data_IF_115200094987
#
_entry.id   IF_115200094987
#
_cell.length_a   1.000
_cell.length_b   1.000
_cell.length_c   1.000
_cell.angle_alpha   90.00
_cell.angle_beta   90.00
_cell.angle_gamma   90.00
#
_symmetry.space_group_name_H-M   'P 1'
#
loop_
_entity.id
_entity.type
_entity.pdbx_description
1 polymer ?
#
# COMPACT_ATOMS: atom_id res chain seq x y z
N UNK A 1 77.02 12.26 -24.34
CA UNK A 1 76.75 11.33 -23.76
C UNK A 1 75.44 11.41 -23.29
N UNK A 2 74.15 10.51 -23.73
CA UNK A 2 73.01 11.16 -23.29
C UNK A 2 72.58 9.80 -22.11
N UNK A 3 71.84 10.20 -21.52
CA UNK A 3 71.29 8.85 -20.87
C UNK A 3 69.76 9.37 -20.37
N UNK A 4 69.27 8.29 -21.23
CA UNK A 4 67.83 8.39 -21.72
C UNK A 4 67.03 7.25 -20.65
N UNK A 5 66.74 7.82 -19.34
CA UNK A 5 65.53 6.62 -18.34
C UNK A 5 64.07 7.11 -18.53
N UNK A 6 63.76 5.74 -19.11
CA UNK A 6 62.57 5.21 -19.51
C UNK A 6 61.60 5.11 -18.15
N UNK A 7 61.14 5.86 -17.79
CA UNK A 7 60.05 5.96 -16.67
C UNK A 7 58.83 4.53 -17.08
N UNK A 8 58.67 3.82 -16.60
CA UNK A 8 57.41 2.29 -17.00
C UNK A 8 56.04 3.16 -16.21
N UNK A 9 55.83 3.61 -17.24
CA UNK A 9 54.02 3.94 -15.98
C UNK A 9 52.90 2.89 -16.02
N UNK A 10 53.07 2.12 -14.59
CA UNK A 10 52.53 1.09 -14.67
C UNK A 10 50.97 1.90 -14.18
N UNK A 11 49.91 1.23 -15.51
CA UNK A 11 48.55 1.73 -15.39
C UNK A 11 48.25 0.51 -14.33
N UNK A 12 47.56 1.06 -13.19
CA UNK A 12 46.47 0.55 -12.36
C UNK A 12 45.28 0.65 -12.87
N UNK A 13 44.63 -0.83 -13.54
CA UNK A 13 43.14 -1.62 -13.19
C UNK A 13 42.15 -1.33 -12.64
N UNK A 14 41.88 -0.12 -12.39
CA UNK A 14 40.81 -0.14 -11.18
C UNK A 14 39.47 -1.22 -11.69
N UNK A 15 39.94 -2.65 -11.05
CA UNK A 15 38.69 -3.46 -10.71
C UNK A 15 37.08 -2.61 -10.27
N UNK A 16 36.20 -2.13 -11.23
CA UNK A 16 35.10 -2.04 -10.89
C UNK A 16 33.97 -3.18 -10.25
N UNK A 17 34.09 -3.24 -9.02
CA UNK A 17 33.22 -4.17 -8.46
C UNK A 17 31.68 -3.60 -8.81
N UNK A 18 31.55 -3.97 -9.99
CA UNK A 18 29.73 -3.76 -9.95
C UNK A 18 28.74 -4.85 -8.93
N UNK A 19 28.31 -4.00 -8.17
CA UNK A 19 27.56 -4.95 -6.83
C UNK A 19 26.57 -5.03 -7.63
N UNK A 20 25.91 -5.82 -7.88
CA UNK A 20 24.46 -5.96 -8.27
C UNK A 20 23.48 -5.67 -7.21
N UNK A 21 22.56 -4.46 -7.57
CA UNK A 21 21.80 -4.21 -6.87
C UNK A 21 20.59 -5.23 -7.12
N UNK A 22 20.10 -6.23 -6.52
CA UNK A 22 19.19 -7.00 -6.49
C UNK A 22 18.09 -6.74 -6.59
N UNK A 23 17.14 -6.09 -7.22
CA UNK A 23 16.26 -5.14 -7.32
C UNK A 23 15.56 -6.15 -6.81
N UNK A 24 14.49 -6.47 -5.55
CA UNK A 24 13.70 -6.84 -4.65
C UNK A 24 12.38 -5.85 -5.65
N UNK A 25 12.12 -6.95 -6.33
CA UNK A 25 10.56 -6.61 -7.05
C UNK A 25 9.61 -6.92 -5.87
N UNK A 26 9.42 -5.98 -5.01
CA UNK A 26 8.28 -5.86 -4.38
C UNK A 26 7.26 -5.35 -5.36
N UNK A 27 6.24 -6.26 -5.58
CA UNK A 27 5.11 -6.22 -6.57
C UNK A 27 4.35 -4.41 -5.93
N UNK A 28 3.93 -3.77 -6.70
CA UNK A 28 3.65 -2.38 -6.35
C UNK A 28 2.85 -2.20 -5.93
N UNK A 29 2.76 -1.61 -4.72
CA UNK A 29 1.25 -1.31 -3.95
C UNK A 29 0.08 -0.91 -5.18
N UNK A 30 -1.16 -0.99 -5.06
CA UNK A 30 -1.52 0.00 -5.81
C UNK A 30 -1.71 1.23 -5.84
N UNK A 31 -1.97 2.00 -6.59
CA UNK A 31 -1.59 3.16 -6.81
C UNK A 31 -2.02 4.10 -5.82
N UNK A 32 -1.82 4.91 -4.88
CA UNK A 32 -2.09 5.86 -3.71
C UNK A 32 -2.42 4.70 -2.67
N UNK A 33 -2.26 3.80 -2.79
CA UNK A 33 -2.68 2.65 -1.41
C UNK A 33 -1.14 2.21 -0.54
N UNK A 34 -1.30 2.67 0.26
CA UNK A 34 -0.20 2.00 1.43
C UNK A 34 -0.22 0.55 1.89
N UNK A 35 0.65 -0.21 1.91
CA UNK A 35 0.32 -1.56 2.53
C UNK A 35 0.82 -1.99 4.23
N UNK A 36 1.61 -0.81 4.63
CA UNK A 36 2.12 -0.69 5.84
C UNK A 36 1.12 0.01 6.89
N UNK A 37 0.51 -0.65 7.74
CA UNK A 37 -0.62 -0.40 8.51
C UNK A 37 0.17 0.79 9.96
N UNK A 38 1.33 0.74 10.44
CA UNK A 38 1.86 1.91 11.29
C UNK A 38 2.50 2.84 10.47
N UNK A 39 2.75 3.04 8.80
CA UNK A 39 2.79 3.84 8.34
C UNK A 39 1.76 4.62 8.05
N UNK A 40 0.31 3.96 7.89
CA UNK A 40 -1.01 4.62 7.78
C UNK A 40 -1.30 5.41 8.53
N UNK A 41 -1.76 5.08 10.13
CA UNK A 41 -1.27 4.96 11.26
C UNK A 41 -1.22 6.76 11.36
N UNK A 42 0.44 6.34 11.24
CA UNK A 42 1.47 7.51 11.24
C UNK A 42 0.82 8.83 10.44
N UNK A 43 0.52 8.75 9.13
CA UNK A 43 0.51 9.61 7.98
C UNK A 43 -1.44 10.20 8.79
N UNK A 44 -2.02 9.21 8.83
CA UNK A 44 -3.28 9.59 8.83
C UNK A 44 -3.33 10.44 10.46
N UNK A 45 -2.69 10.49 11.42
CA UNK A 45 -2.25 11.39 12.76
C UNK A 45 -1.89 12.34 12.39
N UNK A 46 -0.95 12.90 11.30
CA UNK A 46 -0.22 13.57 10.96
C UNK A 46 -1.07 14.51 10.35
N UNK A 47 -1.71 14.22 9.39
CA UNK A 47 -2.74 15.04 8.00
C UNK A 47 -3.59 15.14 8.45
N UNK A 48 -4.58 14.52 9.58
CA UNK A 48 -6.07 14.31 10.91
C UNK A 48 -7.06 14.39 9.86
N UNK A 49 -6.30 12.70 8.62
CA UNK A 49 -7.15 11.99 7.83
C UNK A 49 -7.79 10.78 9.06
N UNK A 50 -8.82 10.50 7.94
CA UNK A 50 -9.28 9.00 8.15
C UNK A 50 -8.33 8.03 7.54
N UNK A 51 -8.50 6.63 8.22
CA UNK A 51 -7.78 5.83 7.39
C UNK A 51 -8.74 4.77 6.99
N UNK A 52 -8.90 4.51 5.46
CA UNK A 52 -9.53 3.16 5.09
C UNK A 52 -8.88 1.77 4.87
N UNK A 53 -8.80 0.88 5.42
CA UNK A 53 -8.61 -0.42 5.65
C UNK A 53 -9.61 -1.16 4.35
N UNK A 54 -8.98 -1.52 3.24
CA UNK A 54 -9.27 -2.64 2.28
C UNK A 54 -9.30 -3.82 2.73
N UNK A 55 -9.64 -4.94 3.06
CA UNK A 55 -8.94 -6.34 3.28
C UNK A 55 -10.07 -6.80 1.66
N UNK A 56 -8.95 -7.50 1.27
CA UNK A 56 -9.59 -7.69 -0.07
C UNK A 56 -8.33 -9.06 -0.46
N UNK A 57 -9.44 -9.64 -1.53
CA UNK A 57 -8.24 -10.87 -2.25
C UNK A 57 -8.50 -10.28 -3.97
N UNK A 58 -7.31 -9.71 -4.21
CA UNK A 58 -7.05 -8.55 -5.45
C UNK A 58 -7.13 -10.12 -6.96
N UNK A 59 -6.85 -11.08 -6.28
CA UNK A 59 -6.56 -11.97 -7.75
C UNK A 59 -7.63 -13.28 -7.56
N UNK A 60 -8.55 -13.20 -6.84
CA UNK A 60 -9.58 -14.10 -6.67
C UNK A 60 -10.88 -13.92 -6.41
N UNK A 61 -11.17 -12.81 -5.34
CA UNK A 61 -12.41 -12.19 -5.00
C UNK A 61 -12.96 -11.28 -5.66
N UNK A 62 -14.35 -11.66 -6.69
CA UNK A 62 -14.78 -10.80 -7.33
C UNK A 62 -15.36 -9.65 -7.16
N UNK A 63 -15.63 -9.54 -5.90
CA UNK A 63 -16.59 -8.06 -5.29
C UNK A 63 -15.47 -7.66 -5.09
N UNK A 64 -14.81 -8.21 -4.97
CA UNK A 64 -13.25 -7.25 -4.04
C UNK A 64 -12.76 -6.54 -5.63
N UNK A 65 -12.29 -7.02 -6.79
CA UNK A 65 -12.41 -6.45 -8.10
C UNK A 65 -13.15 -5.49 -8.57
N UNK A 66 -14.53 -5.98 -8.17
CA UNK A 66 -15.68 -5.06 -8.43
C UNK A 66 -15.90 -3.64 -8.05
N UNK A 67 -15.34 -3.72 -6.15
CA UNK A 67 -15.70 -2.65 -5.95
C UNK A 67 -14.18 -1.71 -6.14
N UNK A 68 -12.83 -2.37 -6.69
CA UNK A 68 -12.26 -1.73 -7.04
C UNK A 68 -12.57 -1.33 -8.42
N UNK A 69 -12.93 -1.51 -9.44
CA UNK A 69 -13.36 -0.92 -10.76
C UNK A 69 -14.56 0.03 -10.91
N UNK A 70 -15.65 -0.24 -9.87
CA UNK A 70 -16.73 0.70 -9.70
C UNK A 70 -16.86 1.86 -8.53
N UNK A 71 -15.42 1.81 -7.86
CA UNK A 71 -15.67 3.02 -6.45
C UNK A 71 -14.20 3.24 -6.99
N UNK A 72 -12.92 2.65 -6.43
CA UNK A 72 -11.90 2.95 -6.14
C UNK A 72 -11.20 3.66 -7.25
N UNK A 73 -11.65 3.08 -8.47
CA UNK A 73 -10.82 3.89 -9.68
C UNK A 73 -11.66 4.78 -10.42
N UNK A 74 -12.82 5.33 -9.90
CA UNK A 74 -13.25 6.59 -10.12
C UNK A 74 -13.00 7.97 -9.39
N UNK A 75 -12.79 8.67 -10.53
CA UNK A 75 -12.37 10.07 -10.60
C UNK A 75 -12.94 10.73 -8.72
N UNK A 76 -14.17 10.38 -8.94
CA UNK A 76 -14.41 10.82 -7.37
C UNK A 76 -14.10 10.59 -6.02
N UNK A 77 -13.79 9.39 -5.98
CA UNK A 77 -13.13 8.44 -5.13
C UNK A 77 -11.70 9.15 -4.61
N UNK A 78 -10.96 8.97 -6.33
CA UNK A 78 -9.19 9.59 -6.39
C UNK A 78 -8.95 10.91 -5.32
N UNK A 79 -10.70 11.50 -6.01
CA UNK A 79 -10.13 13.32 -5.52
C UNK A 79 -10.43 13.32 -4.04
N UNK A 80 -11.82 12.51 -3.85
CA UNK A 80 -12.14 12.54 -2.07
C UNK A 80 -11.13 12.18 -1.85
N UNK A 81 -10.35 10.82 -1.57
CA UNK A 81 -9.37 10.11 -0.94
C UNK A 81 -8.17 10.92 -0.59
N UNK A 82 -7.76 11.37 -2.01
CA UNK A 82 -6.70 12.20 -2.04
C UNK A 82 -6.65 13.11 -0.94
N UNK A 83 -7.79 14.32 -0.70
CA UNK A 83 -7.56 15.12 0.50
C UNK A 83 -8.00 14.75 2.18
N UNK A 84 -9.05 13.81 2.24
CA UNK A 84 -9.49 13.27 3.37
C UNK A 84 -8.77 11.77 3.63
N UNK A 85 -8.67 10.97 3.12
CA UNK A 85 -8.25 9.54 3.71
C UNK A 85 -6.54 9.09 3.20
N UNK A 86 -6.43 8.59 4.33
CA UNK A 86 -5.25 7.64 4.00
C UNK A 86 -5.95 6.06 3.68
N UNK A 87 -5.22 5.24 2.43
CA UNK A 87 -5.82 4.26 2.17
C UNK A 87 -4.86 3.22 2.44
N UNK A 88 -4.90 2.32 2.95
CA UNK A 88 -4.30 0.90 3.31
C UNK A 88 -4.92 -0.09 2.62
N UNK A 89 -4.11 -1.19 1.79
CA UNK A 89 -4.15 -2.43 0.97
C UNK A 89 -3.84 -3.18 2.03
N UNK A 90 -4.77 -4.12 2.59
CA UNK A 90 -4.85 -5.34 3.08
C UNK A 90 -4.86 -7.05 1.91
N UNK A 91 -4.42 -7.39 1.30
CA UNK A 91 -4.62 -8.24 0.36
C UNK A 91 -4.09 -9.59 0.64
N UNK A 92 -5.01 -10.22 0.31
CA UNK A 92 -4.58 -11.82 0.96
C UNK A 92 -4.91 -12.97 -0.77
N UNK A 93 -3.48 -12.13 -1.56
CA UNK A 93 -3.83 -13.27 -2.47
C UNK A 93 -3.90 -14.46 -2.60
N UNK A 94 -3.94 -15.47 -3.76
CA UNK A 94 -3.93 -17.33 -3.87
C UNK A 94 -3.11 -17.46 -4.98
N UNK A 95 -2.85 -16.72 -5.72
CA UNK A 95 -2.36 -16.91 -7.31
C UNK A 95 -0.80 -16.45 -7.19
N UNK A 96 -0.68 -15.82 -6.36
CA UNK A 96 0.70 -15.40 -6.06
C UNK A 96 1.60 -15.22 -4.42
N UNK A 97 2.51 -14.93 -4.48
CA UNK A 97 3.60 -14.93 -3.47
C UNK A 97 3.76 -13.49 -3.16
N UNK A 98 3.27 -13.42 -1.29
CA UNK A 98 3.29 -11.73 -0.93
C UNK A 98 5.18 -12.40 0.26
N UNK A 99 5.14 -10.92 0.17
CA UNK A 99 6.27 -10.80 1.30
C UNK A 99 5.85 -11.09 2.71
N UNK A 100 6.89 -12.17 3.18
CA UNK A 100 5.98 -12.66 4.39
C UNK A 100 6.32 -11.86 5.51
N UNK A 101 6.36 -10.69 5.95
CA UNK A 101 6.19 -9.42 6.93
C UNK A 101 4.59 -9.13 6.26
N UNK A 102 4.70 -9.10 5.02
CA UNK A 102 3.94 -8.44 4.68
C UNK A 102 2.03 -9.26 4.75
N UNK A 103 2.45 -10.27 4.53
CA UNK A 103 1.82 -11.65 5.17
C UNK A 103 1.24 -11.76 6.57
N UNK A 104 2.41 -11.32 7.41
CA UNK A 104 2.40 -11.87 8.73
C UNK A 104 1.25 -10.39 9.36
N UNK A 105 1.66 -8.95 8.49
CA UNK A 105 0.54 -8.11 9.24
C UNK A 105 -0.73 -8.48 8.86
N UNK A 106 -1.04 -8.50 7.86
CA UNK A 106 -2.45 -8.39 7.20
C UNK A 106 -3.00 -9.60 7.84
N UNK A 107 -2.55 -11.15 8.33
CA UNK A 107 -3.18 -11.91 9.41
C UNK A 107 -3.66 -11.62 10.33
N UNK A 108 -2.34 -11.13 10.85
CA UNK A 108 -2.46 -10.23 12.66
C UNK A 108 -3.60 -9.21 12.75
N UNK A 109 -3.87 -8.36 11.49
CA UNK A 109 -5.05 -7.21 11.21
C UNK A 109 -6.08 -7.92 11.07
N UNK A 110 -5.97 -8.82 10.04
CA UNK A 110 -7.58 -9.67 9.76
C UNK A 110 -8.26 -10.38 11.20
N UNK A 111 -7.59 -10.98 11.88
CA UNK A 111 -7.76 -11.29 13.22
C UNK A 111 -8.37 -10.12 14.25
N UNK A 112 -7.45 -8.99 14.62
CA UNK A 112 -7.70 -7.90 15.54
C UNK A 112 -8.91 -7.08 15.09
N UNK A 113 -9.55 -7.27 13.62
CA UNK A 113 -10.43 -6.29 12.98
C UNK A 113 -11.80 -7.34 12.53
N UNK A 114 -11.07 -8.69 13.23
CA UNK A 114 -12.25 -9.36 13.29
C UNK A 114 -12.70 -10.00 11.61
N UNK A 115 -12.02 -9.93 10.95
CA UNK A 115 -12.74 -9.90 9.38
C UNK A 115 -12.80 -11.77 9.02
N UNK A 116 -13.97 -11.80 8.46
CA UNK A 116 -14.78 -12.93 7.93
C UNK A 116 -15.06 -13.18 6.73
N UNK A 117 -14.97 -12.37 5.91
CA UNK A 117 -15.17 -12.42 4.69
C UNK A 117 -14.56 -10.76 4.10
N UNK A 118 -14.44 -11.15 2.50
CA UNK A 118 -13.76 -10.32 1.55
C UNK A 118 -15.15 -9.41 0.70
N UNK A 119 -14.62 -8.38 -0.06
CA UNK A 119 -14.00 -7.16 0.54
C UNK A 119 -14.61 -6.96 2.09
N UNK A 120 -14.08 -6.44 2.95
CA UNK A 120 -14.68 -5.91 4.61
C UNK A 120 -13.67 -4.46 4.03
N UNK A 121 -14.63 -3.78 4.22
CA UNK A 121 -14.34 -2.16 4.58
C UNK A 121 -13.90 -1.93 5.91
N UNK A 122 -12.84 -0.98 6.54
CA UNK A 122 -12.87 -0.67 7.94
C UNK A 122 -12.81 1.10 7.85
N UNK A 123 -13.30 1.36 8.63
CA UNK A 123 -12.78 3.06 8.55
C UNK A 123 -12.14 3.23 10.08
N UNK A 124 -11.22 3.90 10.10
CA UNK A 124 -10.69 4.29 11.34
C UNK A 124 -10.62 6.07 11.48
N UNK A 125 -10.75 6.10 12.57
CA UNK A 125 -10.53 7.84 12.77
C UNK A 125 -9.16 7.89 12.76
N UNK A 126 -8.30 9.51 12.65
CA UNK A 126 -6.89 9.91 13.16
C UNK A 126 -6.51 9.25 13.98
N UNK A 127 -7.01 8.72 15.01
CA UNK A 127 -6.54 8.12 16.09
C UNK A 127 -6.44 6.61 15.81
N UNK A 128 -7.02 6.08 15.24
CA UNK A 128 -6.63 4.80 14.59
C UNK A 128 -7.73 3.76 15.52
N UNK A 129 -9.11 4.82 15.52
CA UNK A 129 -10.03 3.90 16.45
C UNK A 129 -11.28 3.85 15.55
N UNK A 130 -11.69 2.43 15.21
CA UNK A 130 -12.64 2.10 14.44
C UNK A 130 -13.87 2.94 15.06
N UNK A 131 -14.25 3.53 13.33
CA UNK A 131 -15.58 4.15 13.26
C UNK A 131 -16.84 3.58 12.90
N UNK A 132 -16.59 2.46 11.69
CA UNK A 132 -17.54 2.04 11.23
C UNK A 132 -16.66 1.21 10.11
N UNK A 133 -17.62 0.05 9.33
CA UNK A 133 -17.00 -1.03 9.03
C UNK A 133 -18.24 -1.35 7.73
N UNK A 134 -17.36 -1.65 6.53
CA UNK A 134 -18.63 -2.78 5.36
C UNK A 134 -18.31 -3.95 4.89
N UNK A 135 -19.14 -4.71 4.57
CA UNK A 135 -18.90 -6.18 4.53
C UNK A 135 -19.43 -6.08 2.80
N UNK A 136 -18.90 -6.56 1.95
CA UNK A 136 -18.90 -6.53 0.70
C UNK A 136 -19.32 -5.60 -0.45
N UNK A 137 -19.78 -5.79 -1.63
CA UNK A 137 -19.99 -4.16 -2.23
C UNK A 137 -20.85 -3.18 -1.96
N UNK A 138 -20.81 -2.42 -1.75
CA UNK A 138 -21.87 -1.34 -1.64
C UNK A 138 -21.43 -0.06 -2.32
N UNK A 139 -22.73 -0.08 -3.61
CA UNK A 139 -22.46 1.25 -4.13
C UNK A 139 -22.28 2.83 -3.80
N UNK A 140 -23.14 2.93 -2.12
CA UNK A 140 -22.83 3.89 -1.66
C UNK A 140 -22.21 4.27 -0.85
N UNK A 141 -20.95 3.44 -1.14
CA UNK A 141 -19.56 3.46 -0.36
C UNK A 141 -19.21 4.86 0.05
N UNK A 142 -18.64 5.60 -1.19
CA UNK A 142 -17.94 6.96 -1.14
C UNK A 142 -18.84 8.02 -0.48
N UNK A 143 -20.38 8.10 -0.87
CA UNK A 143 -21.83 8.74 0.02
C UNK A 143 -21.96 8.47 1.59
N UNK A 144 -21.34 7.49 2.36
CA UNK A 144 -21.00 7.14 3.41
C UNK A 144 -20.02 7.74 3.93
N UNK A 145 -19.21 7.44 3.87
CA UNK A 145 -17.38 7.71 3.87
C UNK A 145 -17.63 9.03 4.27
N UNK A 146 -18.23 9.95 2.82
CA UNK A 146 -18.27 11.37 3.33
C UNK A 146 -19.27 11.91 4.33
N UNK A 147 -20.50 11.76 4.71
CA UNK A 147 -21.54 11.79 5.64
C UNK A 147 -20.35 11.73 7.11
N UNK A 148 -19.37 10.36 7.05
CA UNK A 148 -19.20 10.30 8.34
C UNK A 148 -18.22 11.06 8.74
N UNK A 149 -17.23 11.18 7.56
CA UNK A 149 -15.86 12.56 7.63
C UNK A 149 -16.24 14.10 7.78
N UNK A 150 -17.22 13.98 7.90
CA UNK A 150 -18.19 15.95 7.64
C UNK A 150 -18.09 16.44 6.85
N UNK A 151 -17.75 15.48 5.79
CA UNK A 151 -17.20 16.25 3.85
C UNK A 151 -18.59 16.26 2.86
N UNK A 152 -19.05 17.19 3.34
CA UNK A 152 -20.77 17.17 2.17
C UNK A 152 -20.14 17.13 0.81
#
# INVERSE_FOLDING_TARGET
MLNVSRKIAVSAFALFAWAGLAGNTALAAKPGWLENFETAKKQAAAEKKHVLLDFTGSDWCSWCLKIDKEIFAKPDFKEFSAAHLVLLELDFPTGREQPAELKTQNQALQRQFKVEGYPTLVLLDPAGKEVTRWVGFKPTLLQEIRKITGNK
#
